data_IF_961427907236
#
_entry.id   IF_961427907236
#
_cell.length_a   1.000
_cell.length_b   1.000
_cell.length_c   1.000
_cell.angle_alpha   90.00
_cell.angle_beta   90.00
_cell.angle_gamma   90.00
#
_symmetry.space_group_name_H-M   'P 1'
#
loop_
_entity.id
_entity.type
_entity.pdbx_description
1 polymer ?
#
# COMPACT_ATOMS: atom_id res chain seq x y z
N UNK A 1 16.86 12.20 6.06
CA UNK A 1 16.06 12.27 5.12
C UNK A 1 14.71 12.99 6.11
N UNK A 2 14.27 14.30 6.11
CA UNK A 2 13.27 14.71 6.91
C UNK A 2 11.70 14.15 5.79
N UNK A 3 10.93 14.28 7.26
CA UNK A 3 9.12 13.88 6.80
C UNK A 3 9.01 14.93 5.62
N UNK A 4 9.10 16.10 5.81
CA UNK A 4 9.06 16.96 4.32
C UNK A 4 9.51 16.80 3.28
N UNK A 5 10.62 16.07 3.42
CA UNK A 5 11.17 15.87 1.90
C UNK A 5 11.02 14.88 1.25
N UNK A 6 10.50 13.72 2.44
CA UNK A 6 10.12 12.39 1.94
C UNK A 6 8.74 12.94 1.62
N UNK A 7 7.83 13.85 1.58
CA UNK A 7 6.58 14.16 1.14
C UNK A 7 6.62 14.74 -0.28
N UNK A 8 7.60 15.74 -0.30
CA UNK A 8 7.76 16.12 -1.31
C UNK A 8 7.59 15.75 -2.53
N UNK A 9 8.85 14.44 -2.42
CA UNK A 9 9.80 13.35 -3.57
C UNK A 9 8.23 13.14 -3.91
N UNK A 10 7.48 12.53 -2.86
CA UNK A 10 6.24 11.86 -3.39
C UNK A 10 5.18 12.21 -4.27
N UNK A 11 4.97 13.82 -3.53
CA UNK A 11 4.10 14.58 -4.39
C UNK A 11 4.74 14.65 -5.34
N UNK A 12 6.04 15.81 -5.77
CA UNK A 12 6.77 15.59 -7.25
C UNK A 12 6.49 14.34 -8.17
N UNK A 13 6.73 12.78 -7.86
CA UNK A 13 6.38 11.99 -8.49
C UNK A 13 5.54 11.64 -9.13
N UNK A 14 4.16 11.70 -7.95
CA UNK A 14 2.65 11.74 -8.12
C UNK A 14 2.53 12.83 -9.89
N UNK A 15 3.17 13.72 -9.57
CA UNK A 15 2.42 15.07 -10.37
C UNK A 15 2.74 14.92 -12.07
N UNK A 16 4.41 14.06 -11.62
CA UNK A 16 5.56 13.87 -12.79
C UNK A 16 4.79 12.73 -13.57
N UNK A 17 3.76 11.59 -13.02
CA UNK A 17 2.79 10.60 -13.69
C UNK A 17 1.28 11.28 -13.69
N UNK A 18 1.03 12.46 -13.61
CA UNK A 18 -0.19 12.76 -14.29
C UNK A 18 -1.37 12.62 -13.36
N UNK A 19 -1.01 11.74 -12.16
CA UNK A 19 -2.24 11.69 -11.41
C UNK A 19 -2.63 12.26 -9.88
N UNK A 20 -4.20 12.88 -9.85
CA UNK A 20 -4.54 14.07 -9.21
C UNK A 20 -4.36 13.26 -7.85
N UNK A 21 -4.30 14.37 -6.90
CA UNK A 21 -4.36 13.80 -5.53
C UNK A 21 -5.05 13.33 -4.43
N UNK A 22 -6.58 13.48 -5.13
CA UNK A 22 -7.88 12.58 -4.50
C UNK A 22 -7.39 11.07 -4.84
N UNK A 23 -7.02 10.49 -6.16
CA UNK A 23 -6.86 9.19 -6.82
C UNK A 23 -5.97 8.57 -6.27
N UNK A 24 -4.82 9.19 -5.65
CA UNK A 24 -3.56 8.72 -5.19
C UNK A 24 -2.18 9.54 -3.80
N UNK A 25 -2.51 8.59 -3.01
CA UNK A 25 -2.06 9.27 -1.49
C UNK A 25 -0.93 8.41 -0.98
N UNK A 26 0.38 9.02 -0.51
CA UNK A 26 1.09 8.37 0.19
C UNK A 26 1.10 6.99 1.13
N UNK A 27 -0.73 7.06 1.61
CA UNK A 27 -0.52 5.70 2.31
C UNK A 27 -1.29 5.26 2.05
N UNK A 28 -1.79 5.06 0.28
CA UNK A 28 -2.22 4.11 -0.52
C UNK A 28 -0.93 2.93 -0.88
N UNK A 29 0.56 3.30 -0.78
CA UNK A 29 1.20 2.73 -0.76
C UNK A 29 0.95 1.80 0.45
N UNK A 30 0.38 2.10 1.47
CA UNK A 30 0.85 1.50 2.98
C UNK A 30 -0.19 0.07 2.42
N UNK A 31 -1.66 0.47 2.23
CA UNK A 31 -2.50 -0.15 1.50
C UNK A 31 -1.95 -1.32 0.47
N UNK A 32 -1.51 -1.24 -0.18
CA UNK A 32 -1.17 -1.99 -1.65
C UNK A 32 0.20 -2.84 -0.76
N UNK A 33 0.90 -2.66 0.55
CA UNK A 33 1.62 -3.47 0.72
C UNK A 33 1.28 -4.26 1.63
N UNK A 34 0.04 -4.04 2.65
CA UNK A 34 -1.00 -5.08 2.90
C UNK A 34 -1.66 -6.13 2.62
N UNK A 35 -2.05 -5.66 1.47
CA UNK A 35 -3.01 -6.17 0.24
C UNK A 35 -1.68 -7.28 -0.13
N UNK A 36 -0.49 -6.83 -0.42
CA UNK A 36 0.62 -8.01 -0.80
C UNK A 36 1.10 -9.04 -0.46
N UNK A 37 1.14 -8.65 1.22
CA UNK A 37 1.50 -9.71 2.17
C UNK A 37 0.87 -10.43 2.69
N UNK A 38 -1.19 -9.71 2.19
CA UNK A 38 -2.37 -10.97 2.59
C UNK A 38 -2.06 -11.93 1.53
N UNK A 39 -1.82 -11.37 0.51
CA UNK A 39 -2.32 -11.91 -0.74
C UNK A 39 -1.32 -13.20 -1.17
N UNK A 40 0.05 -13.23 -0.16
CA UNK A 40 1.40 -14.27 -0.78
C UNK A 40 0.76 -14.69 0.98
N UNK A 41 0.76 -14.69 2.18
CA UNK A 41 0.64 -15.44 3.01
C UNK A 41 -0.39 -15.84 3.68
N UNK A 42 -2.15 -15.50 3.10
CA UNK A 42 -3.12 -15.96 3.26
C UNK A 42 -3.33 -15.61 4.78
N UNK A 43 -2.33 -14.30 5.42
CA UNK A 43 -2.70 -14.40 7.48
C UNK A 43 -2.26 -12.85 7.41
N UNK A 44 -3.98 -12.61 7.98
CA UNK A 44 -4.02 -11.13 8.13
C UNK A 44 -3.09 -10.71 9.12
N UNK A 45 -2.35 -11.90 10.31
CA UNK A 45 -1.59 -11.28 11.38
C UNK A 45 -0.50 -11.37 11.22
N UNK A 46 0.24 -12.03 10.11
CA UNK A 46 1.34 -11.37 9.50
C UNK A 46 1.24 -10.04 8.90
N UNK A 47 0.16 -9.94 8.41
CA UNK A 47 -0.13 -8.26 7.55
C UNK A 47 0.14 -7.03 8.52
N UNK A 48 -0.50 -7.60 9.61
CA UNK A 48 -0.96 -6.72 11.22
C UNK A 48 0.44 -6.39 11.80
N UNK A 49 1.72 -7.60 12.17
CA UNK A 49 2.84 -7.53 12.29
C UNK A 49 3.80 -6.72 11.56
N UNK A 50 3.99 -6.34 10.20
CA UNK A 50 4.10 -6.16 9.11
C UNK A 50 4.11 -4.35 9.28
N UNK A 51 3.19 -3.99 9.50
CA UNK A 51 1.98 -2.45 9.43
C UNK A 51 2.68 -2.50 11.44
N UNK A 52 2.72 -2.68 12.18
CA UNK A 52 3.19 -2.42 13.60
C UNK A 52 1.42 -2.32 13.82
N UNK A 53 0.83 -2.67 13.50
CA UNK A 53 -0.83 -2.58 13.90
C UNK A 53 -0.82 -2.94 15.22
N UNK A 54 -1.52 -2.67 16.63
CA UNK A 54 -2.14 -3.51 17.41
C UNK A 54 -3.63 -4.31 17.36
N UNK A 55 -3.91 -4.41 16.34
CA UNK A 55 -5.23 -4.76 16.26
C UNK A 55 -5.32 -5.12 14.90
N UNK A 56 -6.32 -6.56 14.71
CA UNK A 56 -6.84 -7.02 13.31
C UNK A 56 -7.59 -5.80 12.62
N UNK A 57 -8.46 -5.58 13.16
CA UNK A 57 -9.72 -4.62 12.48
C UNK A 57 -8.85 -3.02 11.89
N UNK A 58 -7.53 -3.16 12.82
CA UNK A 58 -6.84 -1.90 12.15
C UNK A 58 -6.28 -1.89 10.74
N UNK A 59 -5.89 -3.89 10.42
CA UNK A 59 -5.25 -3.91 9.67
C UNK A 59 -6.88 -4.07 7.80
N UNK A 60 -7.41 -4.19 9.13
CA UNK A 60 -8.33 -4.69 7.88
C UNK A 60 -8.75 -3.32 6.80
N UNK A 61 -8.79 -2.36 7.65
CA UNK A 61 -8.79 -1.00 6.50
C UNK A 61 -7.84 -0.57 5.41
N UNK A 62 -6.68 -1.36 5.64
CA UNK A 62 -5.58 -0.99 4.86
C UNK A 62 -5.50 -2.09 4.04
N UNK A 63 -5.98 -3.30 4.26
CA UNK A 63 -6.32 -4.81 3.59
C UNK A 63 -7.27 -4.39 2.05
N UNK A 64 -7.12 -4.19 0.89
CA UNK A 64 -7.78 -4.09 -0.09
C UNK A 64 -8.14 -5.48 -1.19
N UNK A 65 -9.41 -5.37 -1.91
CA UNK A 65 -9.76 -6.07 -2.75
C UNK A 65 -9.12 -5.73 -3.95
N UNK A 66 -8.15 -6.62 -4.46
CA UNK A 66 -7.07 -6.24 -5.83
C UNK A 66 -8.58 -6.51 -7.08
N UNK A 67 -8.24 -5.83 -7.52
CA UNK A 67 -9.68 -5.74 -8.86
C UNK A 67 -9.01 -6.37 -10.18
N UNK A 68 -7.90 -7.21 -10.39
CA UNK A 68 -6.99 -7.16 -11.50
C UNK A 68 -6.33 -8.48 -10.75
N UNK A 69 -6.28 -9.65 -11.28
CA UNK A 69 -5.71 -10.98 -11.28
C UNK A 69 -4.22 -10.81 -11.22
N UNK A 70 -3.75 -11.17 -10.18
CA UNK A 70 -2.08 -11.79 -10.52
C UNK A 70 -1.74 -12.52 -11.20
N UNK A 71 -1.52 -12.45 -12.23
CA UNK A 71 -0.52 -13.27 -13.86
C UNK A 71 0.81 -13.33 -13.06
N UNK A 72 0.92 -14.70 -13.61
CA UNK A 72 2.31 -14.68 -13.09
C UNK A 72 3.08 -14.73 -14.63
N UNK A 73 4.16 -13.93 -14.80
CA UNK A 73 4.92 -13.99 -15.83
C UNK A 73 4.96 -14.84 -16.92
N UNK A 74 4.60 -14.74 -18.14
CA UNK A 74 4.76 -15.70 -19.05
C UNK A 74 5.73 -15.82 -20.11
N UNK A 75 7.02 -16.50 -18.95
CA UNK A 75 8.18 -16.45 -19.80
C UNK A 75 9.19 -17.30 -19.19
#
# INVERSE_FOLDING_TARGET
MTKSMLRKRFDDAREAAGILKSEFQMRDLLANAATDKEESTGSIRETRDQLGHTTVSMTEQYVRRRHVAKVTPTK
#
